data_IF_914835985044
#
_entry.id   IF_914835985044
#
_cell.length_a   1.000
_cell.length_b   1.000
_cell.length_c   1.000
_cell.angle_alpha   90.00
_cell.angle_beta   90.00
_cell.angle_gamma   90.00
#
_symmetry.space_group_name_H-M   'P 1'
#
loop_
_entity.id
_entity.type
_entity.pdbx_description
1 polymer ?
#
# COMPACT_ATOMS: atom_id res chain seq x y z
N UNK A 1 -18.12 16.85 -15.34
CA UNK A 1 -16.72 16.75 -14.87
C UNK A 1 -16.57 15.45 -14.53
N UNK A 2 -15.60 14.44 -15.41
CA UNK A 2 -15.68 13.03 -15.49
C UNK A 2 -14.44 12.38 -14.23
N UNK A 3 -14.96 11.35 -13.75
CA UNK A 3 -13.82 10.99 -12.50
C UNK A 3 -12.45 10.67 -12.89
N UNK A 4 -11.87 10.96 -11.50
CA UNK A 4 -10.31 10.60 -11.70
C UNK A 4 -10.35 9.39 -11.57
N UNK A 5 -9.60 8.48 -12.28
CA UNK A 5 -9.66 7.43 -11.60
C UNK A 5 -8.58 7.22 -10.52
N UNK A 6 -9.27 6.65 -9.61
CA UNK A 6 -8.38 6.61 -7.82
C UNK A 6 -8.09 4.88 -8.05
N UNK A 7 -6.96 4.62 -7.20
CA UNK A 7 -6.58 3.11 -6.96
C UNK A 7 -6.66 3.47 -5.11
N UNK A 8 -7.52 2.94 -4.62
CA UNK A 8 -8.04 2.48 -2.86
C UNK A 8 -7.05 1.31 -2.17
N UNK A 9 -6.33 1.92 -0.48
CA UNK A 9 -5.99 0.67 -0.36
C UNK A 9 -6.20 0.73 0.99
N UNK A 10 -6.33 -0.18 1.73
CA UNK A 10 -6.14 -0.22 3.15
C UNK A 10 -4.37 -0.77 3.29
N UNK A 11 -4.13 0.56 4.42
CA UNK A 11 -2.62 0.99 4.31
C UNK A 11 -1.97 -0.61 4.53
N UNK A 12 -2.60 -1.35 6.17
CA UNK A 12 -2.04 -2.54 6.66
C UNK A 12 -1.67 -3.27 5.79
N UNK A 13 -2.81 -3.83 4.60
CA UNK A 13 -2.66 -4.85 3.83
C UNK A 13 -1.90 -4.49 2.67
N UNK A 14 -1.65 -3.00 2.19
CA UNK A 14 -0.52 -2.73 1.38
C UNK A 14 0.64 -3.08 2.12
N UNK A 15 1.23 -2.67 3.03
CA UNK A 15 2.55 -2.27 3.67
C UNK A 15 2.78 -4.05 3.69
N UNK A 16 1.90 -5.17 4.15
CA UNK A 16 2.12 -6.43 4.26
C UNK A 16 2.43 -6.93 1.99
N UNK A 17 1.62 -6.28 1.84
CA UNK A 17 2.17 -6.61 0.31
C UNK A 17 3.05 -6.21 0.17
N UNK A 18 3.64 -5.58 0.54
CA UNK A 18 5.19 -4.65 -0.04
C UNK A 18 6.18 -5.60 0.67
N UNK A 19 6.16 -5.86 1.64
CA UNK A 19 7.07 -6.61 2.92
C UNK A 19 6.98 -8.33 1.95
N UNK A 20 6.36 -8.81 1.88
CA UNK A 20 6.31 -9.99 0.78
C UNK A 20 6.82 -9.84 -0.42
N UNK A 21 6.53 -8.53 -0.94
CA UNK A 21 7.17 -8.36 -2.68
C UNK A 21 8.64 -8.20 -2.19
N UNK A 22 9.29 -7.49 -1.06
CA UNK A 22 10.69 -7.13 -0.77
C UNK A 22 11.43 -8.75 -0.69
N UNK A 23 10.61 -9.69 0.06
CA UNK A 23 10.91 -11.29 0.52
C UNK A 23 11.36 -11.72 -1.53
N UNK A 24 10.51 -11.39 -1.89
CA UNK A 24 10.53 -12.20 -3.57
C UNK A 24 11.21 -11.25 -4.31
N UNK A 25 11.99 -10.37 -3.93
CA UNK A 25 12.67 -9.52 -4.90
C UNK A 25 11.40 -8.82 -6.34
N UNK A 26 10.67 -8.66 -5.93
CA UNK A 26 9.37 -8.16 -6.76
C UNK A 26 9.04 -6.39 -6.11
N UNK A 27 9.58 -6.07 -5.10
CA UNK A 27 9.24 -4.96 -4.91
C UNK A 27 9.51 -3.49 -5.69
N UNK A 28 10.65 -3.38 -6.42
CA UNK A 28 10.59 -2.14 -7.39
C UNK A 28 9.22 -2.33 -8.73
N UNK A 29 9.02 -3.59 -9.06
CA UNK A 29 7.81 -3.79 -9.90
C UNK A 29 6.47 -3.23 -9.41
N UNK A 30 6.21 -3.39 -7.66
CA UNK A 30 5.05 -3.09 -7.00
C UNK A 30 5.19 -1.78 -6.98
N UNK A 31 6.33 -1.03 -6.25
CA UNK A 31 6.46 0.50 -6.22
C UNK A 31 6.21 1.06 -7.84
N UNK A 32 6.99 0.34 -8.85
CA UNK A 32 6.43 1.02 -10.17
C UNK A 32 4.98 1.36 -10.81
N UNK A 33 3.93 -0.21 -9.97
CA UNK A 33 2.87 0.25 -10.21
C UNK A 33 2.13 1.18 -9.74
N UNK A 34 2.26 1.56 -8.16
CA UNK A 34 1.91 2.51 -7.35
C UNK A 34 2.39 4.05 -7.47
N UNK A 35 3.43 3.97 -8.56
CA UNK A 35 3.85 5.59 -8.93
C UNK A 35 3.10 6.21 -9.93
N UNK A 36 2.40 5.19 -10.57
CA UNK A 36 1.65 4.95 -11.81
C UNK A 36 0.66 5.49 -11.82
N UNK A 37 -0.01 5.24 -10.29
CA UNK A 37 -1.16 5.54 -10.01
C UNK A 37 -1.71 7.30 -10.03
N UNK A 38 -2.28 7.88 -10.59
CA UNK A 38 -3.04 9.12 -10.70
C UNK A 38 -3.09 9.30 -9.57
N UNK A 39 -4.17 9.09 -8.65
CA UNK A 39 -4.91 9.23 -7.72
C UNK A 39 -4.45 8.15 -6.23
N UNK A 40 -3.67 7.86 -5.68
CA UNK A 40 -3.64 6.73 -4.59
C UNK A 40 -4.49 7.31 -3.30
N UNK A 41 -5.27 6.53 -2.82
CA UNK A 41 -6.17 6.93 -1.70
C UNK A 41 -5.56 5.83 -0.96
N UNK A 42 -5.13 5.80 0.57
CA UNK A 42 -4.31 5.31 1.44
C UNK A 42 -5.80 5.49 2.60
N UNK A 43 -5.87 4.69 3.32
CA UNK A 43 -7.06 4.80 4.22
C UNK A 43 -6.46 3.39 5.30
N UNK A 44 -7.41 3.96 6.56
CA UNK A 44 -7.04 2.81 7.55
C UNK A 44 -5.69 2.92 8.25
N UNK A 45 -5.04 3.71 8.01
CA UNK A 45 -3.86 4.01 9.10
C UNK A 45 -3.30 3.26 10.37
N UNK A 46 -4.77 2.87 10.91
CA UNK A 46 -4.93 2.18 12.28
C UNK A 46 -3.59 1.26 12.55
N UNK A 47 -3.11 1.77 13.60
CA UNK A 47 -2.01 1.18 14.64
C UNK A 47 -1.54 -0.35 14.23
N UNK A 48 -0.82 -0.27 13.35
CA UNK A 48 -0.22 -1.54 12.61
C UNK A 48 0.53 -2.34 14.07
N UNK A 49 -0.17 -3.14 14.89
CA UNK A 49 0.13 -3.65 16.05
C UNK A 49 0.71 -2.85 16.87
N UNK A 50 0.31 -1.82 17.83
CA UNK A 50 0.70 -1.56 19.46
C UNK A 50 0.81 -3.18 19.78
N UNK A 51 1.37 -4.19 19.49
CA UNK A 51 1.19 -5.50 20.03
C UNK A 51 2.46 -6.32 20.26
N UNK A 52 3.44 -5.31 21.00
CA UNK A 52 4.49 -5.36 21.64
C UNK A 52 4.77 -4.52 22.59
N UNK A 53 3.71 -4.45 23.49
CA UNK A 53 3.71 -3.95 24.75
C UNK A 53 3.12 -4.67 25.69
N UNK A 54 3.57 -5.78 26.16
CA UNK A 54 3.47 -6.46 27.27
C UNK A 54 4.12 -7.86 27.39
#
# INVERSE_FOLDING_TARGET
>A
MQGCPAAYYNTQKLFLQIKLSQLEGTMIRSFGKLAKTRVLILDDFGPANLENQQ
#
